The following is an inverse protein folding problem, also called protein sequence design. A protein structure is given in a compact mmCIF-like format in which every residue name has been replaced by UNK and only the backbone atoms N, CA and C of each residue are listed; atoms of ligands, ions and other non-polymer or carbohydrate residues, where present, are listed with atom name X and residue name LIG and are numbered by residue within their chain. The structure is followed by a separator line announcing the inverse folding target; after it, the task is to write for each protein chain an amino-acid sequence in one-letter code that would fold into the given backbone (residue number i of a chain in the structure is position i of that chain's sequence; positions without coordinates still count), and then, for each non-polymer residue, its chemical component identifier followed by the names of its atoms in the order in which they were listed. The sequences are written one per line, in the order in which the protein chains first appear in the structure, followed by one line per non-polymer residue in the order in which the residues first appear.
data_IF_318961699349
#
_entry.id   IF_318961699349
#
_cell.length_a   1.000
_cell.length_b   1.000
_cell.length_c   1.000
_cell.angle_alpha   90.00
_cell.angle_beta   90.00
_cell.angle_gamma   90.00
#
_symmetry.space_group_name_H-M   'P 1'
#
loop_
_entity.id
_entity.type
_entity.pdbx_description
1 polymer ?
#
# COMPACT_ATOMS: atom_id res chain seq x y z
N UNK A 1 -15.70 3.15 22.29
CA UNK A 1 -15.30 1.93 21.56
C UNK A 1 -13.49 2.06 21.23
N UNK A 2 -12.70 1.49 21.82
CA UNK A 2 -11.68 2.34 22.16
C UNK A 2 -10.59 2.29 20.69
N UNK A 3 -9.71 2.89 20.36
CA UNK A 3 -9.30 3.05 19.33
C UNK A 3 -8.31 1.90 18.62
N UNK A 4 -7.32 1.54 19.78
CA UNK A 4 -7.24 -0.17 19.26
C UNK A 4 -8.27 -0.83 18.25
N UNK A 5 -9.92 -1.21 18.96
CA UNK A 5 -10.93 -1.93 18.17
C UNK A 5 -11.05 -1.45 17.06
N UNK A 6 -10.93 0.19 16.69
CA UNK A 6 -11.01 0.32 15.47
C UNK A 6 -9.92 0.18 14.44
N UNK A 7 -8.91 0.02 15.00
CA UNK A 7 -7.72 -0.38 14.41
C UNK A 7 -7.54 -1.65 13.79
N UNK A 8 -7.65 -2.19 14.60
CA UNK A 8 -8.03 -4.10 14.22
C UNK A 8 -9.12 -4.24 13.35
N UNK A 9 -10.24 -3.54 13.39
CA UNK A 9 -11.72 -4.06 13.10
C UNK A 9 -11.45 -3.56 11.60
N UNK A 10 -11.19 -2.28 11.62
CA UNK A 10 -10.92 -2.02 9.77
C UNK A 10 -10.00 -2.13 9.15
N UNK A 11 -8.29 -1.70 9.86
CA UNK A 11 -7.09 -2.16 8.83
C UNK A 11 -6.77 -3.28 8.95
N UNK A 12 -7.23 -4.48 9.41
CA UNK A 12 -7.25 -6.06 9.44
C UNK A 12 -8.32 -6.90 8.02
N UNK A 13 -9.27 -6.32 8.49
CA UNK A 13 -9.62 -6.98 7.11
C UNK A 13 -9.70 -6.69 5.74
N UNK A 14 -9.39 -5.54 5.17
CA UNK A 14 -9.41 -4.68 4.39
C UNK A 14 -8.49 -5.10 3.22
N UNK A 15 -6.98 -5.14 3.76
CA UNK A 15 -5.97 -5.86 2.94
C UNK A 15 -5.79 -7.35 3.23
N UNK A 16 -6.47 -7.81 3.63
CA UNK A 16 -7.11 -9.36 3.85
C UNK A 16 -7.54 -10.24 2.81
N UNK A 17 -8.79 -9.76 2.84
CA UNK A 17 -9.98 -9.14 1.56
C UNK A 17 -9.10 -9.25 0.39
N UNK A 18 -8.57 -8.35 0.47
CA UNK A 18 -7.84 -7.49 -1.03
C UNK A 18 -6.71 -8.79 -1.36
N UNK A 19 -5.87 -9.19 -0.61
CA UNK A 19 -4.67 -10.28 -1.04
C UNK A 19 -5.59 -11.79 -1.06
N UNK A 20 -6.12 -11.80 -0.60
CA UNK A 20 -7.06 -13.04 -0.74
C UNK A 20 -7.68 -13.21 -2.48
N UNK A 21 -8.33 -11.93 -2.79
CA UNK A 21 -8.87 -11.77 -4.12
C UNK A 21 -7.64 -11.72 -5.12
N UNK A 22 -6.42 -11.01 -4.50
CA UNK A 22 -5.10 -11.08 -5.57
C UNK A 22 -4.81 -12.46 -5.55
N UNK A 23 -4.84 -13.55 -4.93
CA UNK A 23 -3.76 -14.43 -4.93
C UNK A 23 -4.83 -15.76 -5.79
N UNK A 24 -6.22 -15.82 -5.65
CA UNK A 24 -6.79 -16.69 -6.47
C UNK A 24 -6.35 -17.15 -8.04
N UNK A 25 -6.27 -18.01 -8.68
CA UNK A 25 -5.62 -18.31 -9.91
C UNK A 25 -7.15 -18.29 -10.52
N UNK A 26 -8.05 -17.19 -10.60
CA UNK A 26 -9.15 -16.81 -11.25
C UNK A 26 -8.43 -16.44 -13.03
N UNK A 27 -9.93 -16.36 -13.83
CA UNK A 27 -10.02 -16.15 -15.35
C UNK A 27 -9.03 -14.58 -15.38
N UNK A 28 -8.22 -14.54 -16.42
CA UNK A 28 -8.13 -12.79 -16.72
C UNK A 28 -9.11 -11.41 -16.54
N UNK A 29 -10.49 -11.55 -16.68
CA UNK A 29 -11.15 -10.47 -16.91
C UNK A 29 -11.28 -10.34 -15.33
N UNK A 30 -11.49 -11.56 -14.38
CA UNK A 30 -11.10 -11.62 -12.96
C UNK A 30 -9.78 -10.74 -12.10
N UNK A 31 -8.91 -10.97 -12.43
CA UNK A 31 -8.09 -10.66 -12.19
C UNK A 31 -7.35 -8.71 -12.77
N UNK A 32 -7.88 -8.72 -13.56
CA UNK A 32 -8.06 -7.45 -14.44
C UNK A 32 -8.95 -6.55 -13.60
N UNK A 33 -10.38 -7.25 -13.06
CA UNK A 33 -11.16 -6.61 -12.32
C UNK A 33 -10.47 -6.11 -10.96
N UNK A 34 -9.96 -7.25 -10.67
CA UNK A 34 -9.44 -6.93 -8.87
C UNK A 34 -8.06 -6.06 -8.95
N UNK A 35 -7.44 -6.02 -10.22
CA UNK A 35 -6.23 -4.65 -10.42
C UNK A 35 -6.81 -3.72 -10.48
N UNK A 36 -8.17 -3.44 -10.80
CA UNK A 36 -8.79 -2.05 -11.00
C UNK A 36 -8.99 -1.35 -9.66
N UNK A 37 -9.85 -2.48 -9.13
CA UNK A 37 -10.63 -2.28 -7.59
C UNK A 37 -9.06 -2.25 -6.78
N UNK A 38 -8.64 -2.55 -7.02
CA UNK A 38 -6.43 -2.59 -5.69
C UNK A 38 -6.29 -1.03 -6.11
N UNK A 39 -6.30 -0.74 -7.41
CA UNK A 39 -5.98 0.26 -7.84
C UNK A 39 -6.51 1.35 -7.84
N UNK A 40 -8.28 1.42 -7.19
CA UNK A 40 -8.87 2.06 -7.25
C UNK A 40 -8.93 2.45 -5.43
N UNK A 41 -8.56 1.68 -5.03
CA UNK A 41 -9.17 1.83 -3.66
C UNK A 41 -7.18 1.92 -2.44
N UNK A 42 -6.53 1.66 -3.26
CA UNK A 42 -5.42 2.07 -2.96
C UNK A 42 -4.47 3.58 -3.57
N UNK A 43 -5.72 3.81 -4.54
CA UNK A 43 -5.39 5.35 -5.56
C UNK A 43 -6.11 6.45 -5.12
N UNK A 44 -6.64 6.08 -4.04
CA UNK A 44 -7.64 6.92 -2.86
C UNK A 44 -6.66 8.27 -2.53
N UNK A 45 -6.54 9.21 -3.55
CA UNK A 45 -5.59 10.21 -3.10
C UNK A 45 -6.35 11.15 -1.29
N UNK A 46 -5.66 11.06 -0.42
CA UNK A 46 -6.48 11.40 0.80
C UNK A 46 -5.90 13.00 0.69
N UNK A 47 -4.90 13.37 0.62
CA UNK A 47 -4.12 14.69 0.60
C UNK A 47 -2.86 14.97 -0.46
N UNK A 48 -2.71 15.16 -1.64
CA UNK A 48 -1.84 15.47 -2.60
C UNK A 48 -1.18 14.20 -3.00
N UNK A 49 0.06 13.72 -2.87
CA UNK A 49 0.64 12.75 -3.62
C UNK A 49 0.45 11.32 -2.73
N UNK A 50 0.18 12.14 -1.69
CA UNK A 50 0.20 10.49 -0.53
C UNK A 50 -0.88 9.68 -1.08
N UNK A 51 -0.57 8.43 -1.25
CA UNK A 51 -1.44 7.24 -1.89
C UNK A 51 -2.32 6.74 -0.76
N UNK A 52 -3.24 6.15 -0.12
CA UNK A 52 -3.53 5.60 1.02
C UNK A 52 -3.24 4.26 1.21
N UNK A 53 -2.51 3.91 0.89
CA UNK A 53 -1.62 3.12 1.30
C UNK A 53 -0.04 3.41 1.50
N UNK A 54 0.56 4.78 1.74
CA UNK A 54 1.39 5.22 2.17
C UNK A 54 0.67 5.48 4.01
N UNK A 55 -0.33 6.17 3.61
CA UNK A 55 -0.97 6.67 4.63
C UNK A 55 -1.29 5.59 5.51
N UNK A 56 -1.61 3.56 5.32
CA UNK A 56 -1.89 3.21 5.97
C UNK A 56 -0.63 2.54 6.42
N UNK A 57 0.04 2.06 5.63
CA UNK A 57 1.83 1.53 6.13
C UNK A 57 2.22 2.55 6.92
N UNK A 58 1.93 3.80 7.14
CA UNK A 58 2.77 4.81 7.82
C UNK A 58 2.06 4.47 9.39
N UNK A 59 0.54 4.12 9.42
CA UNK A 59 -0.39 4.10 10.38
C UNK A 59 -0.16 2.73 11.17
N UNK A 60 0.33 1.63 10.16
CA UNK A 60 0.34 0.43 11.23
C UNK A 60 1.87 0.20 10.93
N UNK A 61 2.76 0.93 10.46
CA UNK A 61 4.08 0.56 10.79
C UNK A 61 4.44 1.66 12.15
N UNK A 62 3.96 2.74 12.40
CA UNK A 62 3.64 3.13 13.76
C UNK A 62 2.97 2.65 15.14
N UNK A 63 2.01 1.97 14.52
CA UNK A 63 1.22 1.05 15.77
C UNK A 63 2.42 -0.16 15.86
N UNK A 64 2.94 -0.94 15.38
CA UNK A 64 4.01 -1.81 15.13
C UNK A 64 4.70 -1.27 16.42
N UNK A 65 5.78 -0.19 16.00
CA UNK A 65 6.75 0.56 16.76
C UNK A 65 6.01 1.20 17.94
N UNK A 66 4.88 1.45 18.47
CA UNK A 66 4.10 1.77 19.85
C UNK A 66 4.24 0.51 20.15
N UNK A 67 3.96 -1.42 19.76
CA UNK A 67 3.84 -2.44 20.40
C UNK A 67 4.98 -2.78 20.50
N UNK A 68 5.80 -2.40 19.99
CA UNK A 68 7.71 -2.84 20.38
C UNK A 68 7.70 -2.09 21.31
N UNK A 69 7.80 -0.68 21.60
CA UNK A 69 7.96 0.56 22.98
C UNK A 69 7.34 -0.39 23.98
N UNK A 70 5.89 -0.55 24.33
CA UNK A 70 5.00 -1.30 25.24
C UNK A 70 5.72 -2.46 25.42
N UNK A 71 5.80 -3.37 24.38
CA UNK A 71 6.85 -4.95 24.84
C UNK A 71 8.21 -4.10 25.74
N UNK A 72 8.69 -3.49 25.47
CA UNK A 72 10.20 -3.60 25.76
C UNK A 72 10.18 -2.49 27.07
N UNK A 73 9.26 -2.02 27.53
CA UNK A 73 8.55 -1.37 28.89
C UNK A 73 7.74 -2.32 29.80
N UNK A 74 7.43 -3.12 29.04
CA UNK A 74 7.08 -4.24 30.72
C UNK A 74 8.23 -5.39 30.28
N UNK A 75 9.23 -5.45 29.75
CA UNK A 75 10.00 -6.58 29.89
C UNK A 75 11.49 -6.28 30.96
N UNK A 76 11.49 -4.84 30.91
CA UNK A 76 12.51 -4.04 31.19
C UNK A 76 12.40 -3.29 32.76
N UNK A 77 10.72 -3.46 33.12
CA UNK A 77 10.01 -3.56 33.96
C UNK A 77 9.89 -4.58 35.49
N UNK A 78 10.13 -5.35 34.83
CA UNK A 78 10.22 -7.36 35.16
C UNK A 78 11.38 -6.88 35.69
N UNK A 79 12.74 -6.73 35.35
CA UNK A 79 14.05 -6.99 35.77
C UNK A 79 14.57 -6.32 36.88
N UNK A 80 13.43 -5.05 36.94
CA UNK A 80 13.39 -4.03 38.03
C UNK A 80 12.87 -4.12 39.56
N UNK A 81 11.92 -5.19 39.60
CA UNK A 81 10.92 -5.17 40.92
C UNK A 81 11.12 -5.89 41.75
N UNK A 82 12.04 -7.15 41.27
CA UNK A 82 12.75 -8.48 42.32
C UNK A 82 12.12 -9.66 42.30
N UNK A 83 12.44 -10.46 42.82
CA UNK A 83 11.15 -11.66 43.02
C UNK A 83 10.26 -12.01 44.36
N UNK A 84 10.00 -10.59 44.89
CA UNK A 84 9.04 -10.78 46.38
C UNK A 84 7.61 -9.89 45.92
N UNK A 85 7.47 -10.03 44.43
CA UNK A 85 6.12 -9.34 44.03
C UNK A 85 5.27 -10.19 44.97
N UNK A 86 3.94 -10.06 45.32
CA UNK A 86 2.76 -10.67 45.57
C UNK A 86 2.02 -11.49 44.55
N UNK A 87 1.56 -13.00 44.94
CA UNK A 87 1.34 -13.45 43.77
C UNK A 87 -0.25 -12.96 42.62
N UNK A 88 -0.88 -11.84 43.60
CA UNK A 88 -1.84 -11.20 43.25
C UNK A 88 -1.36 -10.31 42.06
N UNK A 89 -0.21 -9.39 42.43
CA UNK A 89 0.36 -8.81 41.60
C UNK A 89 1.00 -9.47 40.47
N UNK A 90 2.22 -10.62 40.32
CA UNK A 90 2.59 -11.15 39.67
C UNK A 90 1.35 -11.89 38.75
N UNK A 91 0.18 -12.39 39.16
CA UNK A 91 -0.74 -12.51 37.90
C UNK A 91 -1.14 -10.86 37.07
N UNK A 92 -2.00 -9.98 37.87
CA UNK A 92 -1.82 -8.88 37.35
C UNK A 92 -1.04 -7.93 35.82
N UNK A 93 0.82 -8.67 36.40
CA UNK A 93 1.81 -8.69 35.03
C UNK A 93 1.25 -9.41 34.17
N UNK A 94 1.65 -10.72 34.86
CA UNK A 94 1.41 -11.95 33.48
C UNK A 94 0.86 -11.40 32.48
N UNK A 95 -0.74 -10.90 33.17
CA UNK A 95 -1.85 -10.40 31.72
C UNK A 95 -1.86 -9.41 31.42
N UNK A 96 -0.90 -8.41 31.91
CA UNK A 96 -0.42 -7.24 31.13
C UNK A 96 0.69 -7.68 29.78
N UNK A 97 1.66 -8.53 30.32
CA UNK A 97 2.60 -9.36 29.33
C UNK A 97 2.00 -9.81 28.20
N UNK A 98 0.74 -10.57 28.49
CA UNK A 98 -0.08 -11.10 27.91
C UNK A 98 -0.70 -10.73 26.35
N UNK A 99 -1.49 -9.16 26.54
CA UNK A 99 -2.40 -8.51 25.95
C UNK A 99 -1.25 -7.85 25.22
N UNK A 100 -0.18 -7.27 25.89
CA UNK A 100 0.72 -6.51 24.87
C UNK A 100 1.85 -7.56 23.91
N UNK A 101 1.69 -8.73 24.24
CA UNK A 101 2.42 -9.70 23.20
C UNK A 101 1.32 -9.83 21.91
N UNK A 102 0.05 -10.11 22.77
CA UNK A 102 -0.95 -10.04 21.25
C UNK A 102 -1.41 -9.10 20.49
N UNK A 103 -1.14 -8.02 21.22
CA UNK A 103 -1.16 -6.54 20.50
C UNK A 103 0.00 -6.31 19.36
N UNK A 104 1.24 -6.83 19.76
CA UNK A 104 2.41 -6.60 19.17
C UNK A 104 2.25 -7.74 17.91
N UNK A 105 1.71 -8.70 18.08
CA UNK A 105 1.26 -9.81 17.03
C UNK A 105 0.42 -9.56 15.85
N UNK A 106 -0.53 -9.22 16.83
CA UNK A 106 -1.63 -8.28 15.94
C UNK A 106 -1.08 -7.19 15.05
N UNK A 107 -0.63 -5.93 15.56
CA UNK A 107 -0.35 -4.59 14.96
C UNK A 107 1.18 -5.72 13.82
N UNK A 108 2.12 -6.91 14.03
CA UNK A 108 2.98 -7.32 13.44
C UNK A 108 2.38 -8.06 11.93
N UNK A 109 1.45 -8.44 12.46
CA UNK A 109 0.69 -9.50 11.38
C UNK A 109 -0.16 -8.77 10.00
N UNK A 110 -0.56 -7.77 10.78
CA UNK A 110 -1.13 -6.12 10.10
C UNK A 110 -0.27 -5.39 8.85
N UNK A 111 0.81 -5.03 9.60
CA UNK A 111 2.12 -4.20 9.04
C UNK A 111 2.35 -5.22 7.76
N UNK A 112 2.65 -6.57 8.54
CA UNK A 112 2.96 -7.33 7.00
C UNK A 112 2.31 -7.84 6.18
N UNK A 113 1.43 -7.71 6.08
CA UNK A 113 0.02 -8.20 5.40
C UNK A 113 -0.05 -6.45 4.76
N UNK A 114 -0.13 -5.53 5.02
CA UNK A 114 -0.07 -4.42 3.70
C UNK A 114 1.36 -4.11 3.36
N UNK A 115 2.20 -4.58 3.87
CA UNK A 115 3.69 -5.21 3.24
C UNK A 115 3.60 -5.93 1.87
N UNK A 116 3.13 -7.01 1.80
CA UNK A 116 2.28 -7.99 1.14
C UNK A 116 1.98 -7.62 0.12
N UNK A 117 0.45 -6.56 0.21
CA UNK A 117 -0.59 -5.93 -0.26
C UNK A 117 0.13 -5.62 -1.34
N UNK A 118 1.42 -4.57 -0.81
CA UNK A 118 2.22 -3.62 -1.85
C UNK A 118 3.24 -4.12 -2.94
N UNK A 119 3.82 -5.63 -2.35
CA UNK A 119 4.74 -6.47 -3.01
C UNK A 119 3.70 -6.93 -3.96
N UNK A 120 2.59 -7.66 -3.77
CA UNK A 120 1.67 -8.61 -4.61
C UNK A 120 1.34 -7.61 -5.71
N UNK A 121 0.77 -6.72 -5.44
CA UNK A 121 0.19 -5.44 -5.98
C UNK A 121 1.44 -5.00 -7.55
N UNK A 122 2.67 -4.83 -6.96
CA UNK A 122 3.52 -4.48 -7.96
C UNK A 122 4.10 -5.50 -8.87
N UNK A 123 4.32 -6.85 -8.09
CA UNK A 123 4.21 -8.23 -9.09
C UNK A 123 2.95 -8.60 -10.45
N UNK A 124 1.97 -8.19 -9.52
CA UNK A 124 0.72 -8.60 -10.63
C UNK A 124 0.84 -7.35 -12.02
N UNK A 125 0.98 -5.66 -11.34
CA UNK A 125 1.55 -4.67 -12.56
C UNK A 125 2.08 -5.10 -13.36
N UNK A 126 3.54 -5.46 -13.15
CA UNK A 126 4.72 -5.95 -14.04
C UNK A 126 3.95 -7.14 -14.72
N UNK A 127 3.46 -8.57 -14.14
CA UNK A 127 2.77 -9.74 -14.59
C UNK A 127 1.68 -9.49 -15.93
N UNK A 128 1.10 -8.17 -15.65
CA UNK A 128 0.08 -7.85 -16.57
C UNK A 128 0.08 -7.18 -17.54
N UNK A 129 1.54 -5.86 -17.63
CA UNK A 129 2.58 -5.76 -18.58
C UNK A 129 3.11 -6.49 -19.55
N UNK A 130 3.83 -7.45 -19.12
CA UNK A 130 4.44 -8.53 -19.80
C UNK A 130 3.59 -9.45 -20.66
N UNK A 131 2.31 -9.89 -19.96
CA UNK A 131 1.27 -10.50 -20.67
C UNK A 131 0.93 -9.32 -22.08
N UNK A 132 0.76 -8.65 -22.03
CA UNK A 132 0.35 -6.92 -22.87
C UNK A 132 1.37 -7.34 -24.02
N UNK A 133 2.66 -6.72 -23.68
CA UNK A 133 3.85 -6.94 -24.19
C UNK A 133 4.04 -8.07 -25.29
N UNK A 134 3.52 -9.10 -24.64
CA UNK A 134 3.55 -10.85 -25.25
C UNK A 134 2.38 -10.95 -26.20
N UNK A 135 1.43 -10.65 -26.05
CA UNK A 135 0.48 -10.67 -26.74
C UNK A 135 0.29 -9.63 -28.15
N UNK A 136 1.37 -8.34 -28.39
CA UNK A 136 1.41 -7.04 -29.45
C UNK A 136 2.30 -7.84 -29.82
N UNK A 137 3.52 -8.77 -29.76
CA UNK A 137 4.87 -8.83 -30.27
C UNK A 137 4.03 -10.18 -30.77
N UNK A 138 3.23 -11.28 -30.56
CA UNK A 138 2.29 -12.41 -30.93
C UNK A 138 1.44 -12.05 -31.74
N UNK A 139 0.83 -11.06 -31.76
CA UNK A 139 -0.21 -10.88 -33.08
C UNK A 139 0.72 -10.01 -34.38
N UNK A 140 2.10 -9.39 -33.93
CA UNK A 140 2.66 -9.09 -35.04
C UNK A 140 3.12 -10.22 -35.81
N UNK A 141 3.60 -11.08 -35.08
CA UNK A 141 4.34 -12.55 -35.45
C UNK A 141 3.46 -13.27 -36.49
N UNK A 142 2.25 -13.49 -35.80
CA UNK A 142 1.34 -14.12 -36.51
C UNK A 142 0.14 -13.76 -37.59
N UNK A 143 0.37 -12.43 -37.53
CA UNK A 143 -0.20 -11.94 -38.41
C UNK A 143 -2.04 -11.56 -38.78
N UNK A 144 -2.17 -11.84 -36.83
CA UNK A 144 -3.48 -11.75 -36.82
C UNK A 144 -3.48 -10.22 -36.43
N UNK A 145 -4.88 -9.62 -36.24
CA UNK A 145 -5.80 -8.32 -36.18
C UNK A 145 -5.27 -7.73 -34.74
N UNK A 146 -4.42 -6.84 -34.85
CA UNK A 146 -4.02 -6.01 -33.59
C UNK A 146 -5.10 -6.21 -32.50
N UNK A 147 -4.67 -6.29 -31.27
CA UNK A 147 -5.69 -6.58 -30.17
C UNK A 147 -6.32 -4.87 -30.05
N UNK A 148 -7.66 -4.76 -29.70
CA UNK A 148 -7.93 -3.61 -29.21
C UNK A 148 -7.42 -2.69 -28.18
N UNK A 149 -6.96 -1.92 -28.26
CA UNK A 149 -6.64 -1.19 -27.06
C UNK A 149 -5.71 -1.63 -26.06
N UNK A 150 -4.69 -0.57 -25.80
CA UNK A 150 -3.80 -0.99 -24.87
C UNK A 150 -4.52 -0.57 -23.06
N UNK A 151 -4.12 -1.93 -22.20
CA UNK A 151 -4.88 -1.80 -21.50
C UNK A 151 -4.04 -1.47 -20.67
N UNK A 152 -3.85 -0.16 -20.86
CA UNK A 152 -3.25 0.90 -19.52
C UNK A 152 -4.06 1.50 -18.43
N UNK A 153 -4.08 0.77 -16.89
CA UNK A 153 -4.95 1.99 -16.08
C UNK A 153 -4.23 3.38 -16.89
N UNK A 154 -5.13 4.40 -17.56
CA UNK A 154 -4.80 5.52 -17.67
C UNK A 154 -4.09 6.08 -16.36
N UNK A 155 -2.58 6.63 -16.13
CA UNK A 155 -2.07 7.18 -15.01
C UNK A 155 -3.22 8.88 -15.28
N UNK A 156 -4.44 9.13 -14.07
CA UNK A 156 -5.01 10.28 -14.10
C UNK A 156 -3.82 11.69 -14.19
N UNK A 157 -4.06 12.25 -15.57
CA UNK A 157 -3.09 12.91 -16.36
C UNK A 157 -3.21 13.88 -15.65
N UNK A 158 -1.46 14.08 -15.10
CA UNK A 158 -1.08 14.86 -14.85
C UNK A 158 -1.08 16.01 -15.84
N UNK A 159 -1.75 17.08 -15.49
CA UNK A 159 -2.11 18.43 -16.31
C UNK A 159 -0.91 18.39 -17.19
N UNK A 160 -1.42 18.63 -18.31
CA UNK A 160 -0.47 19.32 -19.72
C UNK A 160 0.42 20.37 -19.17
N UNK A 161 1.60 20.43 -19.41
CA UNK A 161 2.74 21.60 -18.77
C UNK A 161 2.40 22.18 -20.19
N UNK A 162 1.86 23.43 -20.31
CA UNK A 162 1.99 24.61 -21.45
C UNK A 162 2.76 24.70 -21.83
N UNK A 163 3.04 24.21 -23.18
CA UNK A 163 4.13 24.77 -24.52
C UNK A 163 4.80 25.99 -24.24
N UNK A 164 5.23 26.45 -23.40
CA UNK A 164 5.61 28.08 -23.75
C UNK A 164 6.55 27.94 -25.38
N UNK A 165 5.78 28.22 -25.95
CA UNK A 165 6.99 28.87 -27.57
C UNK A 165 7.96 29.97 -27.13
N UNK A 166 8.80 29.17 -27.56
CA UNK A 166 10.47 29.98 -27.89
C UNK A 166 9.96 30.29 -29.47
N UNK A 167 10.11 31.69 -29.22
CA UNK A 167 10.08 32.56 -31.01
C UNK A 167 11.29 33.41 -30.65
N UNK A 168 12.35 32.26 -31.53
CA UNK A 168 13.46 33.47 -31.73
C UNK A 168 13.41 34.00 -33.01
N UNK A 169 14.38 35.31 -32.97
CA UNK A 169 14.75 36.26 -33.84
C UNK A 169 14.03 36.57 -35.02
N UNK A 170 14.16 38.23 -35.25
CA UNK A 170 14.60 38.94 -36.01
C UNK A 170 14.66 40.08 -35.85
N UNK A 171 15.86 41.13 -36.61
CA UNK A 171 15.34 42.50 -35.85
C UNK A 171 14.92 43.61 -37.79
N UNK A 172 14.31 44.52 -37.43
CA UNK A 172 13.58 45.49 -38.52
C UNK A 172 13.74 46.43 -38.48
N UNK A 173 14.95 47.46 -38.22
CA UNK A 173 14.75 48.63 -38.52
C UNK A 173 13.95 49.52 -39.37
N UNK A 174 13.01 50.24 -39.13
CA UNK A 174 12.33 51.55 -39.64
C UNK A 174 12.24 52.64 -38.22
N UNK A 175 13.11 53.48 -38.96
CA UNK A 175 12.77 55.40 -39.15
C UNK A 175 11.60 55.70 -38.59
N UNK A 176 11.96 57.27 -37.89
CA UNK A 176 11.22 58.45 -38.14
C UNK A 176 11.80 59.07 -36.46
N UNK A 177 12.08 60.28 -36.40
CA UNK A 177 11.77 61.49 -37.41
C UNK A 177 12.97 62.85 -36.40
#
# INVERSE_FOLDING_TARGET
MGVWKLAVEICLPIPFVLLVLLTLPLGRKFHRGVLNLVDKTLGLNFVGTFKLLHVMLAITGAALLASIKATSDISTRKDKNGEDLSPNIAAGQLAKRWRAERNFWISFICFTLWCLLVRFYAILLDKARMEDEYRLLKAQVTGGPPPSAPTRPTPVAAAPASNASVSSASAGTKKAA
#
